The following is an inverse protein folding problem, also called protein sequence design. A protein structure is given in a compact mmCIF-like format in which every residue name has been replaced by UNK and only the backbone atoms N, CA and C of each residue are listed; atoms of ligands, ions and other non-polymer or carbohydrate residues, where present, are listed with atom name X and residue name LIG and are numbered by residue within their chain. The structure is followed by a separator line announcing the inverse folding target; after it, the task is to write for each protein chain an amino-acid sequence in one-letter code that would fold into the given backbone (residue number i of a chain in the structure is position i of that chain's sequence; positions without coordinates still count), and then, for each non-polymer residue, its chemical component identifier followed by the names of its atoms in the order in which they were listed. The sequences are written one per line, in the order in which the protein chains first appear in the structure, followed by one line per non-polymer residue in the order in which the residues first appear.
data_IF_700500912716
#
_entry.id   IF_700500912716
#
_cell.length_a   1.000
_cell.length_b   1.000
_cell.length_c   1.000
_cell.angle_alpha   90.00
_cell.angle_beta   90.00
_cell.angle_gamma   90.00
#
_symmetry.space_group_name_H-M   'P 1'
#
loop_
_entity.id
_entity.type
_entity.pdbx_description
1 polymer ?
#
# COMPACT_ATOMS: atom_id res chain seq x y z
N UNK A 1 3.29 26.33 11.51
CA UNK A 1 4.16 24.82 12.24
C UNK A 1 3.09 23.95 11.95
N UNK A 2 1.89 23.92 11.93
CA UNK A 2 0.59 23.29 11.82
C UNK A 2 0.69 22.31 10.75
N UNK A 3 0.58 23.02 9.61
CA UNK A 3 0.76 22.70 8.41
C UNK A 3 1.78 21.35 8.31
N UNK A 4 3.02 21.41 9.05
CA UNK A 4 3.84 20.77 8.58
C UNK A 4 4.05 19.37 9.39
N UNK A 5 3.46 19.44 10.82
CA UNK A 5 2.89 18.40 11.47
C UNK A 5 1.84 17.55 10.67
N UNK A 6 0.60 17.87 10.40
CA UNK A 6 -0.20 17.42 9.56
C UNK A 6 0.41 16.45 8.09
N UNK A 7 1.45 16.91 7.55
CA UNK A 7 1.88 16.61 6.47
C UNK A 7 2.91 15.55 6.84
N UNK A 8 3.30 15.93 8.28
CA UNK A 8 4.18 14.84 8.63
C UNK A 8 3.54 13.31 9.05
N UNK A 9 2.02 13.58 9.83
CA UNK A 9 1.38 12.63 9.82
C UNK A 9 0.38 11.94 8.94
N UNK A 10 -0.08 12.47 7.87
CA UNK A 10 -0.44 12.06 6.70
C UNK A 10 0.89 10.84 5.73
N UNK A 11 1.92 11.70 6.15
CA UNK A 11 2.98 10.75 5.51
C UNK A 11 3.47 9.60 6.11
N UNK A 12 2.88 9.92 7.71
CA UNK A 12 3.72 8.75 8.49
C UNK A 12 2.33 7.54 8.05
N UNK A 13 1.73 7.72 7.77
CA UNK A 13 0.06 6.97 7.13
C UNK A 13 0.68 5.97 6.25
N UNK A 14 0.36 7.44 5.13
CA UNK A 14 1.24 6.51 4.01
C UNK A 14 1.92 5.46 3.76
N UNK A 15 2.89 5.70 4.54
CA UNK A 15 4.15 4.63 4.43
C UNK A 15 3.86 3.90 5.24
N UNK A 16 3.14 4.02 6.29
CA UNK A 16 2.72 2.63 7.10
C UNK A 16 1.58 1.68 6.78
N UNK A 17 0.74 2.49 5.94
CA UNK A 17 0.10 1.27 4.81
C UNK A 17 0.32 1.03 3.71
N UNK A 18 1.62 1.22 3.18
CA UNK A 18 2.40 0.93 1.71
C UNK A 18 3.03 -0.24 1.97
N UNK A 19 4.00 -0.33 3.38
CA UNK A 19 4.74 -1.32 4.01
C UNK A 19 3.65 -2.75 4.77
N UNK A 20 2.66 -2.10 4.92
CA UNK A 20 1.59 -3.51 5.38
C UNK A 20 1.08 -4.07 4.42
N UNK A 21 0.76 -2.96 3.11
CA UNK A 21 0.08 -4.00 2.08
C UNK A 21 1.55 -4.58 1.11
N UNK A 22 2.37 -4.04 1.11
CA UNK A 22 3.51 -4.75 0.46
C UNK A 22 4.00 -5.96 1.55
N UNK A 23 3.81 -6.32 2.78
CA UNK A 23 3.93 -7.61 3.58
C UNK A 23 2.88 -8.31 3.46
N UNK A 24 1.74 -8.10 3.36
CA UNK A 24 0.27 -8.95 2.70
C UNK A 24 0.66 -9.36 1.15
N UNK A 25 1.17 -8.60 0.72
CA UNK A 25 1.35 -9.13 -1.00
C UNK A 25 2.02 -9.80 -1.26
N UNK A 26 3.64 -10.34 -0.38
CA UNK A 26 4.44 -11.09 -0.27
C UNK A 26 4.43 -12.34 0.55
N UNK A 27 3.49 -12.06 1.43
CA UNK A 27 2.54 -13.34 2.30
C UNK A 27 1.65 -14.42 1.35
N UNK A 28 0.37 -13.47 0.63
CA UNK A 28 -0.28 -14.06 0.26
C UNK A 28 0.33 -14.57 -1.51
N UNK A 29 0.78 -13.78 -2.39
CA UNK A 29 1.25 -13.97 -3.73
C UNK A 29 2.93 -14.70 -4.04
N UNK A 30 3.65 -14.02 -2.82
CA UNK A 30 5.24 -14.15 -3.07
C UNK A 30 5.67 -13.35 -3.50
N UNK A 31 7.24 -13.40 -3.51
CA UNK A 31 8.06 -11.96 -3.52
C UNK A 31 7.64 -11.02 -4.42
N UNK A 32 7.38 -9.70 -4.00
CA UNK A 32 7.09 -8.64 -5.01
C UNK A 32 8.15 -8.30 -5.85
N UNK A 33 8.42 -8.15 -6.99
CA UNK A 33 9.15 -7.76 -7.88
C UNK A 33 9.07 -5.87 -7.60
N UNK A 34 10.26 -5.17 -8.18
CA UNK A 34 10.35 -4.02 -8.14
C UNK A 34 9.31 -2.88 -8.64
N UNK A 35 8.77 -3.27 -9.68
CA UNK A 35 7.42 -2.78 -10.11
C UNK A 35 6.73 -2.68 -8.77
N UNK A 36 6.25 -4.20 -8.63
CA UNK A 36 4.82 -4.10 -7.37
C UNK A 36 5.32 -2.95 -6.03
N UNK A 37 6.28 -2.84 -5.93
CA UNK A 37 6.93 -2.61 -4.67
C UNK A 37 6.71 -0.99 -5.26
N UNK A 38 7.60 -0.39 -5.89
CA UNK A 38 7.08 1.00 -6.48
C UNK A 38 6.21 1.42 -6.83
N UNK A 39 4.82 0.69 -7.12
CA UNK A 39 3.32 1.32 -7.21
C UNK A 39 2.73 1.08 -5.74
N UNK A 40 3.54 0.12 -5.10
CA UNK A 40 2.68 0.32 -3.86
C UNK A 40 3.09 1.75 -3.01
N UNK A 41 4.49 2.15 -3.07
CA UNK A 41 4.97 2.37 -2.28
C UNK A 41 4.76 3.94 -2.88
N UNK A 42 4.37 4.70 -3.99
CA UNK A 42 3.77 5.58 -4.97
C UNK A 42 2.73 6.41 -4.78
N UNK A 43 1.88 5.33 -4.06
CA UNK A 43 0.44 4.98 -3.47
C UNK A 43 -0.37 6.05 -2.39
N UNK A 44 -1.26 6.82 -3.17
CA UNK A 44 -1.88 7.68 -1.70
C UNK A 44 -2.74 6.58 -0.89
N UNK A 45 -3.22 7.10 0.51
CA UNK A 45 -3.49 6.51 1.27
C UNK A 45 -4.77 6.04 1.03
N UNK A 46 -5.63 6.58 0.68
CA UNK A 46 -6.65 6.66 -0.01
C UNK A 46 -7.20 5.21 -0.66
N UNK A 47 -5.93 4.96 -2.10
CA UNK A 47 -5.62 3.62 -3.00
C UNK A 47 -5.38 2.59 -2.08
N UNK A 48 -4.45 2.83 -1.14
CA UNK A 48 -3.73 1.61 -0.33
C UNK A 48 -4.80 1.41 0.58
N UNK A 49 -5.28 2.00 1.30
CA UNK A 49 -6.36 1.21 1.60
C UNK A 49 -7.85 0.81 0.96
N UNK A 50 -8.47 0.86 -0.17
CA UNK A 50 -8.49 -0.41 -1.13
C UNK A 50 -8.22 -1.07 -1.94
N UNK A 51 -6.50 -0.85 -1.63
CA UNK A 51 -5.93 -2.40 -1.91
C UNK A 51 -5.95 -3.24 -0.89
N UNK A 52 -5.64 -3.05 0.36
CA UNK A 52 -5.76 -3.25 1.36
C UNK A 52 -7.31 -4.28 1.84
N UNK A 53 -8.45 -3.68 1.60
CA UNK A 53 -9.68 -4.67 1.50
C UNK A 53 -9.73 -5.81 -0.02
N UNK A 54 -9.30 -5.04 -1.09
CA UNK A 54 -9.30 -5.76 -2.01
C UNK A 54 -8.06 -7.06 -1.82
N UNK A 55 -6.97 -7.30 -1.61
CA UNK A 55 -6.52 -8.25 -1.15
C UNK A 55 -7.07 -9.40 -0.31
N UNK A 56 -8.22 -8.88 0.60
CA UNK A 56 -8.52 -10.38 1.51
C UNK A 56 -9.41 -11.04 0.39
N UNK A 57 -9.59 -10.81 -0.60
CA UNK A 57 -10.28 -11.97 -2.04
C UNK A 57 -9.96 -11.66 -2.74
N UNK A 58 -8.60 -11.27 -3.05
CA UNK A 58 -7.98 -11.65 -4.47
C UNK A 58 -7.25 -12.32 -4.82
N UNK A 59 -7.53 -12.99 -5.83
CA UNK A 59 -6.79 -14.18 -6.25
C UNK A 59 -5.57 -14.22 -6.86
N UNK A 60 -5.01 -13.11 -7.25
CA UNK A 60 -3.70 -12.51 -8.03
C UNK A 60 -3.36 -11.34 -7.66
N UNK A 61 -2.11 -10.78 -7.61
CA UNK A 61 -1.28 -9.59 -7.33
C UNK A 61 -1.93 -8.41 -8.39
N UNK A 62 -2.65 -8.89 -9.81
CA UNK A 62 -3.14 -7.73 -10.59
C UNK A 62 -4.52 -7.60 -10.01
N UNK A 63 -5.41 -8.78 -9.48
CA UNK A 63 -6.66 -8.50 -8.50
C UNK A 63 -7.28 -7.34 -7.55
N UNK A 64 -5.63 -7.07 -7.22
CA UNK A 64 -5.52 -5.99 -5.73
C UNK A 64 -5.30 -4.51 -6.58
N UNK A 65 -5.39 -4.06 -7.80
CA UNK A 65 -4.95 -3.25 -8.25
C UNK A 65 -5.60 -2.81 -9.28
N UNK A 66 -6.85 -3.37 -9.72
CA UNK A 66 -8.32 -3.41 -10.20
C UNK A 66 -9.89 -2.82 -9.14
#
# INVERSE_FOLDING_TARGET
MERAWQHGIEQGERKGEAKLLLRQMERKFGPADVRLRQQIQEADAETLLEWSDRILTAESPEAVFH
#
